data_IF_200329922466
#
_entry.id   IF_200329922466
#
_cell.length_a   1.000
_cell.length_b   1.000
_cell.length_c   1.000
_cell.angle_alpha   90.00
_cell.angle_beta   90.00
_cell.angle_gamma   90.00
#
_symmetry.space_group_name_H-M   'P 1'
#
loop_
_entity.id
_entity.type
_entity.pdbx_description
1 polymer ?
#
# COMPACT_ATOMS: atom_id res chain seq x y z
N UNK A 1 -20.79 10.06 17.53
CA UNK A 1 -20.01 9.08 16.99
C UNK A 1 -18.33 9.28 17.54
N UNK A 2 -17.83 8.08 17.99
CA UNK A 2 -16.57 7.92 18.82
C UNK A 2 -15.71 7.68 17.42
N UNK A 3 -14.50 7.94 17.28
CA UNK A 3 -13.44 7.59 16.34
C UNK A 3 -13.19 6.46 16.99
N UNK A 4 -12.96 5.94 17.92
CA UNK A 4 -12.42 4.67 18.38
C UNK A 4 -13.18 3.48 18.11
N UNK A 5 -14.36 3.78 18.31
CA UNK A 5 -15.44 2.74 17.75
C UNK A 5 -15.72 2.23 16.74
N UNK A 6 -15.27 3.48 15.49
CA UNK A 6 -15.52 3.03 13.87
C UNK A 6 -14.28 2.08 13.62
N UNK A 7 -12.92 2.67 13.83
CA UNK A 7 -11.53 1.57 13.98
C UNK A 7 -11.38 0.81 14.18
N UNK A 8 -12.19 0.33 15.36
CA UNK A 8 -12.84 -1.10 16.07
C UNK A 8 -13.30 -1.96 15.39
N UNK A 9 -14.47 -1.22 14.87
CA UNK A 9 -14.98 -2.16 13.70
C UNK A 9 -14.29 -2.20 12.18
N UNK A 10 -14.04 -1.39 11.93
CA UNK A 10 -12.52 -1.82 10.54
C UNK A 10 -11.70 -2.86 10.88
N UNK A 11 -11.13 -2.86 12.08
CA UNK A 11 -9.93 -4.07 12.60
C UNK A 11 -10.55 -5.40 12.93
N UNK A 12 -11.67 -5.67 13.42
CA UNK A 12 -12.84 -6.46 13.55
C UNK A 12 -13.05 -6.84 12.24
N UNK A 13 -14.05 -6.42 11.71
CA UNK A 13 -14.49 -6.87 10.10
C UNK A 13 -13.22 -7.25 9.62
N UNK A 14 -12.51 -6.96 9.06
CA UNK A 14 -11.31 -7.28 8.89
C UNK A 14 -10.75 -8.98 9.59
N UNK A 15 -10.13 -9.15 10.40
CA UNK A 15 -10.39 -10.32 11.23
C UNK A 15 -11.16 -11.32 10.81
N UNK A 16 -12.83 -10.87 10.75
CA UNK A 16 -13.66 -11.63 9.95
C UNK A 16 -13.98 -11.97 8.79
N UNK A 17 -13.26 -11.01 7.92
CA UNK A 17 -13.00 -11.49 6.30
C UNK A 17 -12.09 -12.44 6.42
N UNK A 18 -10.93 -12.06 6.86
CA UNK A 18 -9.47 -13.30 6.96
C UNK A 18 -10.37 -14.14 7.26
N UNK A 19 -10.77 -14.73 8.28
CA UNK A 19 -11.43 -15.63 9.13
C UNK A 19 -12.27 -16.27 7.97
N UNK A 20 -13.28 -15.54 7.30
CA UNK A 20 -14.00 -16.09 6.23
C UNK A 20 -13.37 -16.49 5.10
N UNK A 21 -12.42 -15.92 4.53
CA UNK A 21 -11.67 -16.28 3.24
C UNK A 21 -10.63 -17.64 3.74
N UNK A 22 -10.41 -18.18 5.04
CA UNK A 22 -9.47 -19.09 6.04
C UNK A 22 -10.65 -20.26 5.53
N UNK A 23 -11.81 -19.94 5.62
CA UNK A 23 -13.37 -21.15 5.94
C UNK A 23 -13.32 -21.41 4.55
N UNK A 24 -13.27 -20.68 3.49
CA UNK A 24 -13.77 -20.38 2.01
C UNK A 24 -13.02 -21.62 1.35
N UNK A 25 -11.53 -21.57 2.12
CA UNK A 25 -9.99 -22.35 1.46
C UNK A 25 -10.63 -23.65 1.95
N UNK A 26 -10.67 -24.11 2.52
CA UNK A 26 -11.53 -25.50 3.38
C UNK A 26 -12.82 -26.30 2.65
N UNK A 27 -13.72 -25.33 2.02
CA UNK A 27 -15.40 -25.26 1.25
C UNK A 27 -14.40 -25.42 0.29
N UNK A 28 -14.97 -26.62 -0.54
CA UNK A 28 -14.71 -26.69 -1.83
C UNK A 28 -15.40 -25.70 -3.07
N UNK A 29 -14.32 -24.87 -3.71
CA UNK A 29 -14.73 -23.77 -4.30
C UNK A 29 -15.69 -24.05 -6.03
N UNK A 30 -16.40 -25.09 -5.72
CA UNK A 30 -17.28 -26.20 -6.77
C UNK A 30 -18.72 -25.21 -6.75
N UNK A 31 -19.13 -24.83 -5.76
CA UNK A 31 -19.92 -23.88 -5.63
C UNK A 31 -20.48 -22.57 -5.74
N UNK A 32 -18.60 -21.90 -5.84
CA UNK A 32 -18.82 -20.35 -5.38
C UNK A 32 -19.34 -19.84 -7.02
N UNK A 33 -20.49 -19.16 -7.04
CA UNK A 33 -20.96 -18.05 -8.50
C UNK A 33 -19.58 -17.18 -8.89
N UNK A 34 -19.83 -17.21 -10.44
CA UNK A 34 -18.57 -16.24 -11.04
C UNK A 34 -18.13 -15.24 -10.42
N UNK A 35 -19.54 -14.55 -9.95
CA UNK A 35 -19.21 -12.82 -9.44
C UNK A 35 -18.91 -13.05 -7.99
N UNK A 36 -18.38 -14.35 -7.62
CA UNK A 36 -18.13 -13.85 -6.03
C UNK A 36 -16.78 -14.65 -6.14
N UNK A 37 -16.24 -14.94 -7.23
CA UNK A 37 -14.73 -15.84 -7.20
C UNK A 37 -13.44 -14.87 -6.95
N UNK A 38 -13.02 -14.74 -5.97
CA UNK A 38 -11.70 -13.83 -5.22
C UNK A 38 -10.73 -14.41 -6.20
N UNK A 39 -9.63 -13.99 -5.81
CA UNK A 39 -8.58 -14.39 -6.16
C UNK A 39 -8.21 -15.07 -4.60
N UNK A 40 -7.45 -16.78 -4.59
CA UNK A 40 -7.04 -17.60 -3.67
C UNK A 40 -6.34 -16.74 -2.64
N UNK A 41 -6.69 -16.46 -1.26
CA UNK A 41 -5.93 -15.83 -0.30
C UNK A 41 -4.06 -16.19 -0.12
N UNK A 42 -3.85 -17.36 -0.32
CA UNK A 42 -2.67 -18.03 -0.76
C UNK A 42 -1.83 -17.60 -1.44
N UNK A 43 -2.38 -17.31 -2.88
CA UNK A 43 -1.42 -16.13 -3.48
C UNK A 43 -1.31 -15.03 -2.84
N UNK A 44 -2.15 -14.46 -2.16
CA UNK A 44 -2.19 -13.31 -1.67
C UNK A 44 -0.65 -12.94 -1.31
N UNK A 45 -1.06 -13.76 -0.13
CA UNK A 45 0.19 -14.16 1.26
C UNK A 45 1.50 -14.33 0.91
N UNK A 46 1.41 -15.42 -0.58
CA UNK A 46 2.61 -15.52 -1.05
C UNK A 46 3.28 -14.25 -1.71
N UNK A 47 2.37 -13.22 -2.45
CA UNK A 47 2.65 -12.22 -3.10
C UNK A 47 3.26 -11.52 -2.36
N UNK A 48 2.80 -10.96 -1.02
CA UNK A 48 2.71 -9.85 0.36
C UNK A 48 4.30 -10.20 0.69
N UNK A 49 4.86 -11.87 0.83
CA UNK A 49 5.76 -12.43 1.56
C UNK A 49 7.20 -12.22 0.21
N UNK A 50 6.89 -12.38 -0.82
CA UNK A 50 7.72 -11.81 -1.97
C UNK A 50 8.13 -10.38 -2.12
N UNK A 51 7.11 -9.56 -1.77
CA UNK A 51 7.56 -8.12 -1.87
C UNK A 51 8.52 -7.89 -0.97
N UNK A 52 8.19 -9.04 0.20
CA UNK A 52 9.39 -8.53 1.34
C UNK A 52 11.21 -8.20 1.00
N UNK A 53 11.18 -9.26 0.04
CA UNK A 53 12.62 -9.22 -0.69
C UNK A 53 12.67 -7.98 -1.77
N UNK A 54 12.37 -7.44 -2.61
CA UNK A 54 12.75 -6.42 -3.10
C UNK A 54 12.51 -5.27 -2.52
N UNK A 55 11.56 -4.82 -1.30
CA UNK A 55 11.61 -3.96 -0.40
C UNK A 55 12.98 -3.66 0.86
N UNK A 56 12.70 -5.56 1.20
CA UNK A 56 14.46 -5.11 2.03
C UNK A 56 15.93 -4.58 1.14
N UNK A 57 15.49 -5.58 -0.07
CA UNK A 57 16.84 -5.04 -0.52
C UNK A 57 16.71 -3.48 -0.96
N UNK A 58 16.24 -2.78 -1.57
CA UNK A 58 15.93 -1.33 -1.48
C UNK A 58 16.38 -0.47 0.09
N UNK A 59 15.58 -1.29 0.94
CA UNK A 59 16.07 -0.28 2.18
C UNK A 59 17.57 -0.73 2.25
N UNK A 60 18.30 -1.68 2.00
CA UNK A 60 19.73 -2.29 2.53
C UNK A 60 20.31 -1.17 1.51
N UNK A 61 19.88 -1.17 0.38
CA UNK A 61 20.79 0.21 -0.67
C UNK A 61 20.71 1.37 0.16
N UNK A 62 19.82 1.61 0.33
CA UNK A 62 19.57 3.10 1.80
C UNK A 62 20.74 3.30 2.36
N UNK A 63 20.01 2.25 3.66
CA UNK A 63 20.70 2.50 5.07
C UNK A 63 22.10 1.81 5.26
N UNK A 64 22.64 0.35 4.18
CA UNK A 64 24.05 0.03 4.34
C UNK A 64 23.67 -1.49 5.10
N UNK A 65 22.57 -1.13 6.20
CA UNK A 65 22.44 -2.43 7.38
C UNK A 65 21.03 -3.51 7.13
N UNK A 66 21.29 -4.68 7.27
CA UNK A 66 20.84 -5.95 6.84
C UNK A 66 19.63 -5.80 7.79
N UNK A 67 19.98 -5.90 8.85
CA UNK A 67 19.01 -6.09 10.20
C UNK A 67 17.98 -5.01 10.23
N UNK A 68 18.33 -3.85 10.09
CA UNK A 68 17.73 -2.46 9.71
C UNK A 68 17.07 -2.35 8.95
N UNK A 69 17.36 -2.80 7.51
CA UNK A 69 16.18 -2.92 6.32
C UNK A 69 15.32 -3.98 6.15
N UNK A 70 15.48 -5.04 7.17
CA UNK A 70 14.46 -6.39 7.27
C UNK A 70 13.31 -5.47 8.34
N UNK A 71 13.79 -5.17 9.31
CA UNK A 71 12.98 -4.85 10.44
C UNK A 71 12.33 -3.63 10.11
N UNK A 72 13.25 -2.31 8.95
CA UNK A 72 12.08 -1.36 8.63
C UNK A 72 10.80 -2.23 7.38
N UNK A 73 11.40 -3.02 6.22
CA UNK A 73 10.32 -3.57 5.71
C UNK A 73 9.28 -4.06 6.08
N UNK A 74 9.48 -4.78 7.10
CA UNK A 74 8.39 -5.46 8.37
C UNK A 74 7.36 -4.44 8.38
N UNK A 75 8.12 -3.08 9.37
CA UNK A 75 7.48 -2.17 9.78
C UNK A 75 6.20 -1.52 8.72
N UNK A 76 7.32 -1.48 7.56
CA UNK A 76 6.25 -0.87 6.12
C UNK A 76 5.58 -2.23 6.09
N UNK A 77 5.15 -3.23 5.93
CA UNK A 77 4.17 -4.09 5.55
C UNK A 77 2.78 -3.88 6.57
N UNK A 78 3.32 -3.46 8.17
CA UNK A 78 2.49 -3.46 9.19
C UNK A 78 1.69 -2.19 8.77
N UNK A 79 2.64 -0.88 8.18
CA UNK A 79 1.81 0.12 8.34
C UNK A 79 1.25 0.04 7.43
N UNK A 80 1.44 -0.52 5.91
CA UNK A 80 0.57 -0.24 4.82
C UNK A 80 -0.42 -1.16 4.98
N UNK A 81 -0.42 -2.25 5.49
CA UNK A 81 -1.72 -3.28 5.90
C UNK A 81 -2.86 -2.29 6.68
N UNK A 82 -2.17 -1.67 7.68
CA UNK A 82 -3.25 -0.82 8.91
C UNK A 82 -3.57 0.59 8.37
N UNK A 83 -2.90 1.34 7.16
CA UNK A 83 -3.01 2.55 7.13
C UNK A 83 -4.55 2.17 5.81
N UNK A 84 -3.71 1.24 4.61
CA UNK A 84 -4.91 1.08 3.52
C UNK A 84 -5.81 0.47 4.24
N UNK A 85 -6.26 -0.31 4.94
CA UNK A 85 -7.39 -0.90 5.52
C UNK A 85 -8.27 0.46 6.14
N UNK A 86 -7.58 1.06 6.42
CA UNK A 86 -8.45 2.76 7.22
C UNK A 86 -9.28 3.18 5.82
N UNK A 87 -7.90 3.48 5.13
CA UNK A 87 -8.52 4.32 3.59
C UNK A 87 -9.39 3.85 2.88
N UNK A 88 -8.93 2.37 2.67
CA UNK A 88 -9.89 1.90 2.05
C UNK A 88 -11.84 1.61 2.16
N UNK A 89 -11.35 1.35 3.75
CA UNK A 89 -13.24 1.59 4.72
C UNK A 89 -13.80 3.53 4.67
N UNK A 90 -12.78 4.05 4.42
CA UNK A 90 -13.24 5.42 3.93
C UNK A 90 -13.60 5.73 3.11
N UNK A 91 -12.66 5.57 1.82
CA UNK A 91 -12.98 5.48 0.21
C UNK A 91 -14.67 5.04 0.61
N UNK A 92 -14.95 3.64 1.17
CA UNK A 92 -16.15 2.71 1.02
C UNK A 92 -17.56 3.46 1.82
N UNK A 93 -16.98 4.39 2.71
CA UNK A 93 -18.36 5.20 2.91
C UNK A 93 -18.51 6.84 2.63
N UNK A 94 -17.86 7.45 2.26
CA UNK A 94 -17.31 8.79 1.84
C UNK A 94 -16.84 9.36 0.29
N UNK A 95 -16.72 8.00 -0.50
CA UNK A 95 -16.39 8.13 -1.82
C UNK A 95 -14.92 8.02 -1.47
N UNK A 96 -14.11 7.59 -3.29
CA UNK A 96 -12.43 7.48 -3.07
C UNK A 96 -12.14 9.22 -3.44
N UNK A 97 -13.02 9.70 -4.04
CA UNK A 97 -12.32 11.28 -4.09
C UNK A 97 -12.40 12.04 -2.53
N UNK A 98 -12.90 11.20 -1.71
CA UNK A 98 -12.57 12.35 -0.46
C UNK A 98 -11.79 10.82 0.60
N UNK A 99 -10.97 10.30 -0.01
CA UNK A 99 -9.75 9.58 0.57
C UNK A 99 -8.73 9.72 1.14
N UNK A 100 -8.52 9.76 2.53
CA UNK A 100 -7.50 10.64 3.47
C UNK A 100 -6.45 10.36 2.92
N UNK A 101 -5.73 10.09 1.91
CA UNK A 101 -4.41 9.75 2.03
C UNK A 101 -3.68 10.63 2.00
N UNK A 102 -3.26 11.55 2.09
CA UNK A 102 -2.37 12.31 2.33
C UNK A 102 -2.36 12.87 3.96
N UNK A 103 -3.62 12.76 4.53
CA UNK A 103 -3.33 12.51 6.50
C UNK A 103 -2.73 11.20 6.54
N UNK A 104 -3.21 9.85 5.88
CA UNK A 104 -2.39 8.57 6.04
C UNK A 104 -1.05 8.23 5.89
N UNK A 105 -0.32 9.73 4.49
CA UNK A 105 1.22 9.58 4.46
C UNK A 105 1.70 9.92 5.38
N UNK A 106 1.28 11.63 5.76
CA UNK A 106 1.73 12.12 6.74
C UNK A 106 2.03 11.26 8.38
N UNK A 107 0.66 10.64 8.65
CA UNK A 107 0.66 9.97 9.55
C UNK A 107 2.13 8.73 9.63
N UNK A 108 2.20 8.28 8.73
CA UNK A 108 3.51 7.14 8.46
C UNK A 108 4.27 7.65 8.57
N UNK A 109 4.93 9.07 8.03
CA UNK A 109 5.92 9.53 7.92
C UNK A 109 6.52 10.05 9.16
N UNK A 110 5.48 10.51 10.18
CA UNK A 110 5.86 11.08 11.06
C UNK A 110 6.13 9.80 12.52
N UNK A 111 5.24 8.60 12.36
CA UNK A 111 5.44 7.67 13.03
C UNK A 111 6.68 6.70 12.65
N UNK A 112 6.71 6.52 11.40
CA UNK A 112 8.56 6.16 10.82
C UNK A 112 9.24 6.33 11.32
N UNK A 113 9.51 7.79 11.32
CA UNK A 113 10.65 8.71 11.41
C UNK A 113 10.97 9.04 12.87
N UNK A 114 9.66 9.19 13.88
CA UNK A 114 9.98 9.00 15.55
C UNK A 114 10.52 7.27 15.52
N UNK A 115 9.93 6.17 14.78
CA UNK A 115 10.51 4.90 14.84
C UNK A 115 12.34 4.68 14.65
N UNK A 116 12.43 5.22 13.26
CA UNK A 116 13.50 5.22 13.27
C UNK A 116 14.57 5.95 14.38
N UNK A 117 14.28 7.56 14.72
CA UNK A 117 15.21 8.20 15.30
C UNK A 117 15.39 7.48 17.02
N UNK A 118 14.50 6.91 17.22
CA UNK A 118 14.29 5.92 18.55
C UNK A 118 14.91 4.88 19.06
N UNK A 119 15.43 3.99 17.89
CA UNK A 119 15.17 2.78 17.66
C UNK A 119 16.43 2.00 17.12
N UNK A 120 16.89 2.76 16.10
CA UNK A 120 18.25 2.67 14.74
C UNK A 120 18.97 4.00 15.05
N UNK A 121 20.48 3.56 15.08
CA UNK A 121 21.87 4.32 15.10
C UNK A 121 21.70 4.51 13.78
N UNK A 122 20.98 5.35 12.68
CA UNK A 122 21.32 5.18 11.47
C UNK A 122 21.19 7.01 11.28
N UNK A 123 22.34 7.36 10.20
CA UNK A 123 22.37 8.68 9.70
C UNK A 123 21.64 9.31 9.53
N UNK A 124 21.36 10.31 9.90
CA UNK A 124 19.52 11.33 9.93
C UNK A 124 19.23 11.36 8.21
N UNK A 125 20.23 11.57 7.31
CA UNK A 125 19.94 11.71 6.22
C UNK A 125 19.24 10.58 5.76
N UNK A 126 19.95 9.13 5.75
CA UNK A 126 19.52 7.85 5.45
C UNK A 126 18.34 7.54 5.80
N UNK A 127 18.21 7.47 7.04
CA UNK A 127 16.94 7.90 8.15
C UNK A 127 15.50 8.45 7.66
N UNK A 128 15.60 10.08 7.36
CA UNK A 128 14.80 10.47 6.46
C UNK A 128 14.45 9.72 5.37
N UNK A 129 15.00 9.97 3.99
CA UNK A 129 15.20 8.88 3.32
C UNK A 129 14.56 7.49 3.00
N UNK A 130 14.79 6.69 4.29
CA UNK A 130 13.80 5.63 4.75
C UNK A 130 12.43 6.01 5.31
N UNK A 131 12.45 7.08 6.15
CA UNK A 131 11.07 6.69 6.40
C UNK A 131 10.09 7.69 5.43
N UNK A 132 10.34 8.32 4.46
CA UNK A 132 9.76 8.72 2.97
C UNK A 132 9.74 7.77 2.26
N UNK A 133 10.19 6.99 2.10
CA UNK A 133 10.26 5.68 1.31
C UNK A 133 8.99 4.79 1.94
N UNK A 134 8.92 4.50 3.24
CA UNK A 134 7.81 3.82 4.06
C UNK A 134 6.61 4.73 3.90
N UNK A 135 6.50 6.06 3.68
CA UNK A 135 5.38 6.58 3.58
C UNK A 135 4.80 7.29 2.06
N UNK A 136 5.69 6.93 1.26
CA UNK A 136 5.36 6.59 -0.16
C UNK A 136 4.92 5.63 -0.51
N UNK A 137 5.13 4.16 -0.12
CA UNK A 137 4.60 2.52 -0.10
C UNK A 137 3.33 2.82 -0.15
N UNK A 138 3.24 3.26 1.90
CA UNK A 138 1.92 3.23 2.02
C UNK A 138 0.87 4.33 1.64
N UNK A 139 1.25 5.13 1.05
CA UNK A 139 0.58 6.25 0.30
C UNK A 139 0.02 5.84 -0.97
N UNK A 140 0.98 4.56 -1.64
CA UNK A 140 0.30 4.25 -2.59
C UNK A 140 -0.61 3.03 -2.56
N UNK A 141 -0.48 2.46 -1.31
CA UNK A 141 -0.86 1.40 -0.63
C UNK A 141 -2.67 1.59 -0.15
N UNK A 142 -2.45 2.73 0.36
CA UNK A 142 -3.72 3.68 0.64
C UNK A 142 -4.71 4.25 -0.47
N UNK A 143 -3.96 4.41 -1.69
CA UNK A 143 -4.76 5.04 -3.16
C UNK A 143 -5.30 3.74 -3.29
N UNK A 144 -4.75 2.88 -3.89
CA UNK A 144 -5.14 1.82 -4.49
C UNK A 144 -5.82 0.71 -3.72
N UNK A 145 -6.07 0.79 -2.35
CA UNK A 145 -7.31 0.31 -1.77
C UNK A 145 -8.33 0.82 -1.89
N UNK A 146 -8.51 2.34 -2.38
CA UNK A 146 -9.73 2.76 -2.71
C UNK A 146 -10.23 2.80 -3.70
N UNK A 147 -9.32 3.02 -4.96
CA UNK A 147 -9.59 2.04 -5.93
C UNK A 147 -10.06 1.43 -6.52
N UNK A 148 -9.35 0.19 -5.56
CA UNK A 148 -9.99 -1.26 -6.03
C UNK A 148 -11.09 -1.44 -5.60
N UNK A 149 -11.76 -1.04 -4.25
CA UNK A 149 -12.91 -1.29 -3.82
C UNK A 149 -14.20 -0.45 -4.93
N UNK A 150 -14.01 0.64 -5.94
CA UNK A 150 -14.29 0.78 -6.81
C UNK A 150 -14.38 0.56 -7.61
N UNK A 151 -13.65 -0.24 -8.71
CA UNK A 151 -13.62 -1.08 -9.31
C UNK A 151 -14.33 -2.68 -9.38
N UNK A 152 -13.90 -2.97 -8.03
CA UNK A 152 -14.96 -4.40 -7.16
C UNK A 152 -16.05 -3.78 -7.54
N UNK A 153 -16.44 -2.87 -7.05
CA UNK A 153 -18.22 -2.21 -6.89
C UNK A 153 -18.70 -2.49 -7.88
N UNK A 154 -17.75 -1.73 -9.01
CA UNK A 154 -18.38 -1.60 -9.89
C UNK A 154 -18.44 -2.61 -11.08
N UNK A 155 -17.62 -3.31 -10.97
CA UNK A 155 -17.57 -5.10 -11.28
C UNK A 155 -18.68 -5.52 -11.39
N UNK A 156 -19.15 -5.53 -9.61
CA UNK A 156 -20.11 -6.92 -8.88
C UNK A 156 -21.34 -6.34 -10.10
N UNK A 157 -21.69 -5.02 -10.21
CA UNK A 157 -23.21 -4.16 -10.51
C UNK A 157 -22.80 -5.18 -11.57
N UNK A 158 -21.95 -4.85 -13.33
CA UNK A 158 -21.91 -5.63 -14.07
C UNK A 158 -21.81 -6.82 -14.61
N UNK A 159 -22.07 -7.72 -13.71
CA UNK A 159 -21.45 -9.20 -13.07
C UNK A 159 -20.21 -9.57 -13.46
N UNK A 160 -19.07 -8.65 -13.60
CA UNK A 160 -17.56 -9.37 -13.75
C UNK A 160 -17.20 -10.00 -12.40
N UNK A 161 -16.17 -10.89 -12.91
CA UNK A 161 -15.71 -11.79 -11.74
C UNK A 161 -14.81 -11.12 -11.18
N UNK A 162 -14.52 -11.38 -10.48
CA UNK A 162 -13.55 -10.33 -9.12
C UNK A 162 -12.10 -10.53 -9.34
N UNK A 163 -11.68 -12.01 -9.51
CA UNK A 163 -10.11 -12.25 -9.43
C UNK A 163 -9.54 -11.61 -10.83
N UNK A 164 -10.80 -11.88 -12.13
CA UNK A 164 -9.82 -11.13 -13.09
C UNK A 164 -9.92 -9.60 -13.53
N UNK A 165 -10.38 -8.95 -12.32
CA UNK A 165 -10.36 -7.65 -12.01
C UNK A 165 -9.04 -7.06 -11.80
N UNK A 166 -8.82 -7.51 -10.38
CA UNK A 166 -8.19 -8.29 -9.71
C UNK A 166 -6.62 -8.40 -10.61
N UNK A 167 -6.72 -9.25 -11.46
CA UNK A 167 -5.72 -9.12 -12.07
C UNK A 167 -5.37 -8.21 -13.06
N UNK A 168 -5.77 -7.89 -13.85
CA UNK A 168 -5.30 -6.91 -14.73
C UNK A 168 -5.46 -5.61 -14.03
N UNK A 169 -5.61 -5.09 -12.92
CA UNK A 169 -5.27 -4.29 -12.07
C UNK A 169 -3.97 -4.34 -11.41
N UNK A 170 -3.39 -5.56 -11.34
CA UNK A 170 -2.00 -5.85 -11.13
C UNK A 170 -1.38 -5.29 -12.47
N UNK A 171 -1.70 -5.60 -13.50
CA UNK A 171 -1.40 -5.96 -14.98
C UNK A 171 -0.71 -4.26 -15.02
N UNK A 172 -2.41 -3.73 -15.07
CA UNK A 172 -1.74 -2.21 -14.77
C UNK A 172 -1.33 -1.30 -14.13
N UNK A 173 -0.70 -1.86 -12.72
CA UNK A 173 0.00 -1.17 -11.63
C UNK A 173 1.46 -1.05 -12.60
N UNK A 174 1.47 -2.68 -12.82
CA UNK A 174 3.31 -2.93 -13.57
C UNK A 174 3.80 -1.97 -14.75
N UNK A 175 2.51 -2.01 -15.32
CA UNK A 175 2.47 -0.71 -16.70
C UNK A 175 2.47 0.22 -16.43
N UNK A 176 2.45 0.66 -15.62
CA UNK A 176 2.30 2.30 -15.10
C UNK A 176 3.84 2.48 -14.34
N UNK A 177 3.81 1.63 -13.36
CA UNK A 177 4.86 1.57 -13.00
C UNK A 177 6.38 2.10 -14.06
N UNK A 178 6.94 0.60 -15.40
CA UNK A 178 7.07 0.58 -16.07
C UNK A 178 7.31 2.04 -16.83
N UNK A 179 6.41 2.32 -17.50
CA UNK A 179 6.44 3.80 -18.01
C UNK A 179 6.72 4.75 -17.15
N UNK A 180 6.52 5.01 -15.96
CA UNK A 180 6.74 6.10 -14.78
C UNK A 180 8.02 6.25 -14.75
N UNK A 181 8.64 5.04 -14.61
CA UNK A 181 10.19 4.79 -14.06
C UNK A 181 11.27 5.85 -15.44
N UNK A 182 10.65 5.19 -16.68
CA UNK A 182 11.22 5.84 -18.08
C UNK A 182 10.83 7.26 -18.00
N UNK A 183 9.94 7.83 -17.94
CA UNK A 183 9.24 8.96 -17.98
C UNK A 183 10.14 10.25 -16.58
N UNK A 184 10.23 9.31 -15.82
CA UNK A 184 10.41 10.61 -14.40
C UNK A 184 12.38 10.94 -14.65
N UNK A 185 12.67 9.91 -15.87
CA UNK A 185 14.20 10.12 -15.87
C UNK A 185 14.69 10.89 -16.70
N UNK A 186 13.45 10.97 -17.95
CA UNK A 186 13.76 11.63 -18.99
C UNK A 186 13.38 13.39 -18.98
N UNK A 187 12.56 13.21 -17.76
CA UNK A 187 11.82 14.40 -16.91
C UNK A 187 12.82 15.20 -16.06
N UNK A 188 13.67 13.99 -15.55
CA UNK A 188 14.76 14.81 -15.00
C UNK A 188 15.63 14.86 -15.50
N UNK A 189 16.47 14.85 -16.78
CA UNK A 189 17.83 14.97 -16.93
C UNK A 189 16.99 15.83 -18.30
N UNK A 190 15.72 16.36 -18.77
CA UNK A 190 15.88 17.54 -19.35
C UNK A 190 15.39 18.47 -18.23
N UNK A 191 14.90 18.82 -16.73
CA UNK A 191 14.63 20.02 -16.59
C UNK A 191 15.26 19.65 -15.30
N UNK A 192 16.06 18.91 -14.76
CA UNK A 192 16.64 19.15 -13.62
C UNK A 192 15.65 19.00 -12.75
N UNK A 193 14.69 18.26 -12.30
CA UNK A 193 13.86 18.20 -11.23
C UNK A 193 14.05 18.03 -9.61
N UNK A 194 13.73 19.04 -9.08
CA UNK A 194 14.58 19.05 -7.48
C UNK A 194 16.07 19.77 -7.42
N UNK A 195 16.44 20.65 -8.42
CA UNK A 195 17.34 20.89 -8.42
C UNK A 195 16.87 22.55 -8.16
N UNK A 196 17.61 23.53 -8.14
CA UNK A 196 17.68 24.95 -8.30
C UNK A 196 16.96 25.79 -8.74
N UNK A 197 17.26 25.44 -10.29
CA UNK A 197 16.17 25.78 -11.57
C UNK A 197 14.97 25.73 -11.35
N UNK A 198 14.62 24.18 -10.93
CA UNK A 198 13.33 23.90 -11.20
C UNK A 198 12.84 23.20 -9.55
N UNK A 199 12.96 23.99 -7.79
CA UNK A 199 12.59 23.24 -6.96
C UNK A 199 11.26 22.99 -6.70
N UNK A 200 11.29 21.76 -6.15
CA UNK A 200 9.63 21.30 -5.45
C UNK A 200 8.51 22.50 -4.85
N UNK A 201 7.74 22.09 -5.84
CA UNK A 201 6.76 23.37 -5.52
C UNK A 201 6.23 24.08 -4.16
N UNK A 202 6.35 22.58 -3.31
CA UNK A 202 5.59 22.40 -1.74
C UNK A 202 6.99 22.50 -1.23
N UNK A 203 8.45 22.59 -1.27
CA UNK A 203 9.67 22.37 -0.69
C UNK A 203 10.10 23.71 -0.06
N UNK A 204 9.00 24.77 0.05
CA UNK A 204 9.19 26.08 0.35
C UNK A 204 8.67 26.14 2.47
#
# INVERSE_FOLDING_TARGET
WSWSRGLGDVYKRQIESIQLSLKTLQENSDNISLEERDLPINYVFIAILAMLVPISLTYFGIIGSWSSAVILSFVMLIFGFLFSAVAAYMAGVVGSSNNPISGVTIATILFSSLLIISFFDIDSSKGAAAAILIGAVVCCAAAIGGDNLQDLKTGNIVGATPWKQQLMQLVGVVSAALTLGIVLTLLHEAYGIGSSDLPAPQAV
#
